data_IF_736980834111
#
_entry.id   IF_736980834111
#
_cell.length_a   1.000
_cell.length_b   1.000
_cell.length_c   1.000
_cell.angle_alpha   90.00
_cell.angle_beta   90.00
_cell.angle_gamma   90.00
#
_symmetry.space_group_name_H-M   'P 1'
#
loop_
_entity.id
_entity.type
_entity.pdbx_description
1 polymer ?
#
# COMPACT_ATOMS: atom_id res chain seq x y z
N UNK A 1 -1.32 0.73 24.12
CA UNK A 1 -0.46 0.02 23.52
C UNK A 1 0.55 0.23 22.82
N UNK A 2 0.89 -1.51 22.98
CA UNK A 2 2.89 -1.32 23.13
C UNK A 2 3.06 -0.94 21.53
N UNK A 3 4.47 -0.18 21.36
CA UNK A 3 5.00 0.22 20.00
C UNK A 3 5.82 -0.78 20.00
N UNK A 4 5.73 -2.22 18.69
CA UNK A 4 6.06 -3.44 18.47
C UNK A 4 6.92 -3.36 17.17
N UNK A 5 7.86 -4.34 17.19
CA UNK A 5 8.36 -4.21 15.38
C UNK A 5 8.57 -6.21 15.02
N UNK A 6 8.20 -6.18 13.43
CA UNK A 6 8.27 -7.45 13.28
C UNK A 6 9.65 -7.78 12.97
N UNK A 7 10.10 -8.67 14.32
CA UNK A 7 11.00 -9.55 14.00
C UNK A 7 11.17 -10.64 13.26
N UNK A 8 12.41 -10.82 12.44
CA UNK A 8 12.83 -11.67 11.94
C UNK A 8 13.74 -12.82 12.11
N UNK A 9 14.24 -14.15 12.14
CA UNK A 9 15.31 -15.02 12.78
C UNK A 9 15.66 -15.58 11.51
N UNK A 10 17.03 -15.37 10.75
CA UNK A 10 17.22 -15.84 9.66
C UNK A 10 18.92 -16.07 10.43
N UNK A 11 19.09 -17.28 9.41
CA UNK A 11 20.84 -17.44 9.28
C UNK A 11 21.93 -17.16 8.18
N UNK A 12 22.57 -16.21 8.05
CA UNK A 12 23.31 -15.59 7.05
C UNK A 12 24.10 -16.27 6.50
N UNK A 13 23.79 -17.26 5.29
CA UNK A 13 25.26 -18.14 4.47
C UNK A 13 26.43 -17.47 4.36
N UNK A 14 27.29 -18.01 5.09
CA UNK A 14 29.05 -17.87 5.18
C UNK A 14 29.43 -18.05 4.05
N UNK A 15 30.16 -16.59 3.67
CA UNK A 15 30.98 -16.40 2.33
C UNK A 15 31.80 -17.51 1.27
N UNK A 16 31.34 -18.93 1.51
CA UNK A 16 31.72 -19.76 0.47
C UNK A 16 30.73 -20.99 0.13
N UNK A 17 29.54 -20.69 -0.28
CA UNK A 17 29.20 -21.35 -1.65
C UNK A 17 28.33 -20.75 -2.61
N UNK A 18 28.32 -20.99 -3.88
CA UNK A 18 28.26 -20.22 -5.24
C UNK A 18 26.33 -20.58 -5.42
N UNK A 19 25.95 -21.03 -4.29
CA UNK A 19 24.58 -20.91 -4.47
C UNK A 19 23.89 -20.63 -3.08
N UNK A 20 23.57 -19.64 -3.04
CA UNK A 20 23.15 -18.87 -1.62
C UNK A 20 21.89 -19.16 -1.54
N UNK A 21 21.00 -19.58 -0.66
CA UNK A 21 19.50 -19.58 -0.31
C UNK A 21 19.42 -18.09 0.10
N UNK A 22 19.41 -16.82 -0.39
CA UNK A 22 18.93 -15.78 0.07
C UNK A 22 17.32 -15.59 0.64
N UNK A 23 17.96 -14.60 1.81
CA UNK A 23 16.48 -14.53 2.85
C UNK A 23 15.38 -13.71 2.03
N UNK A 24 14.08 -14.53 2.22
CA UNK A 24 13.11 -14.01 1.69
C UNK A 24 12.08 -13.29 3.03
N UNK A 25 12.10 -12.25 3.66
CA UNK A 25 11.38 -11.92 4.52
C UNK A 25 9.86 -11.95 4.35
N UNK A 26 9.47 -12.22 3.35
CA UNK A 26 7.79 -12.30 2.78
C UNK A 26 7.21 -13.97 2.96
N UNK A 27 8.26 -14.70 3.00
CA UNK A 27 8.09 -16.23 3.21
C UNK A 27 8.12 -16.80 4.80
N UNK A 28 8.86 -15.74 5.26
CA UNK A 28 8.56 -15.97 7.36
C UNK A 28 8.01 -15.73 7.88
N UNK A 29 7.42 -16.44 8.98
CA UNK A 29 6.64 -15.80 9.83
C UNK A 29 7.46 -14.57 11.04
N UNK A 30 6.44 -13.52 11.28
CA UNK A 30 7.89 -12.62 12.04
C UNK A 30 7.12 -12.69 13.58
N UNK A 31 8.12 -12.41 14.75
CA UNK A 31 7.50 -12.33 16.11
C UNK A 31 7.30 -10.86 16.17
N UNK A 32 6.05 -10.34 16.90
CA UNK A 32 5.97 -8.84 17.79
C UNK A 32 6.65 -8.53 18.74
N UNK A 33 7.83 -8.02 18.85
CA UNK A 33 8.80 -7.72 20.29
C UNK A 33 8.65 -5.80 20.12
N UNK A 34 8.17 -5.93 21.84
CA UNK A 34 8.20 -4.22 22.14
C UNK A 34 9.78 -3.73 21.49
N UNK A 35 9.34 -2.75 21.27
CA UNK A 35 10.94 -1.40 20.71
C UNK A 35 11.48 -1.45 21.92
N UNK A 36 11.32 -1.01 23.25
CA UNK A 36 11.48 -1.02 24.32
C UNK A 36 12.46 -2.42 24.79
N UNK A 37 12.41 -3.66 24.64
CA UNK A 37 12.76 -4.80 24.81
C UNK A 37 14.04 -4.86 23.41
N UNK A 38 13.65 -4.27 22.50
CA UNK A 38 14.71 -4.45 21.63
C UNK A 38 16.08 -3.21 22.22
N UNK A 39 15.25 -1.85 22.25
CA UNK A 39 16.56 -1.21 22.75
C UNK A 39 17.19 -1.47 24.04
N UNK A 40 16.85 -2.31 25.12
CA UNK A 40 17.30 -2.42 25.80
C UNK A 40 18.50 -3.45 25.62
N UNK A 41 18.05 -4.42 24.82
CA UNK A 41 18.70 -5.68 23.86
C UNK A 41 20.46 -4.73 23.86
N UNK A 42 19.93 -4.01 22.30
CA UNK A 42 20.72 -2.92 21.63
C UNK A 42 21.78 -2.36 22.85
N UNK A 43 21.21 -1.80 23.71
CA UNK A 43 22.28 -1.16 24.76
C UNK A 43 23.11 -1.86 25.44
N UNK A 44 22.49 -3.25 25.72
CA UNK A 44 23.44 -4.30 26.51
C UNK A 44 24.55 -5.11 25.05
N UNK A 45 24.17 -5.43 24.28
CA UNK A 45 24.75 -5.57 23.21
C UNK A 45 26.14 -5.05 22.80
N UNK A 46 25.66 -3.41 23.08
CA UNK A 46 27.01 -2.70 22.46
C UNK A 46 27.75 -2.53 23.50
N UNK A 47 27.81 -3.11 24.93
CA UNK A 47 28.84 -3.23 25.69
C UNK A 47 29.60 -4.61 26.11
N UNK A 48 28.99 -5.31 25.34
CA UNK A 48 29.72 -6.43 24.81
C UNK A 48 31.61 -6.21 24.29
N UNK A 49 32.08 -6.18 24.86
CA UNK A 49 33.58 -6.27 24.17
C UNK A 49 33.70 -7.19 23.21
N UNK A 50 32.99 -8.06 22.58
CA UNK A 50 33.25 -9.28 21.78
C UNK A 50 33.41 -8.49 20.14
N UNK A 51 33.99 -9.23 19.24
CA UNK A 51 34.18 -9.14 17.67
C UNK A 51 32.89 -9.77 17.16
N UNK A 52 31.55 -9.52 17.58
CA UNK A 52 30.26 -10.07 16.43
C UNK A 52 29.82 -8.92 15.70
N UNK A 53 29.59 -9.14 14.47
CA UNK A 53 29.47 -7.97 13.98
C UNK A 53 28.36 -7.41 13.48
N UNK A 54 27.15 -8.22 13.89
CA UNK A 54 25.99 -7.49 13.89
C UNK A 54 24.76 -8.18 15.52
N UNK A 55 24.02 -7.52 15.77
CA UNK A 55 22.98 -8.20 16.55
C UNK A 55 21.39 -7.68 15.89
N UNK A 56 21.23 -6.80 14.96
CA UNK A 56 20.36 -6.42 15.03
C UNK A 56 20.60 -5.89 12.85
N UNK A 57 19.91 -6.34 11.87
CA UNK A 57 20.29 -5.86 10.97
C UNK A 57 18.36 -5.65 10.05
N UNK A 58 18.22 -3.78 9.62
CA UNK A 58 16.94 -3.27 9.17
C UNK A 58 16.76 -4.35 7.81
N UNK A 59 15.72 -4.68 7.96
CA UNK A 59 15.41 -4.77 6.18
C UNK A 59 14.98 -3.89 5.43
N UNK A 60 15.94 -3.41 4.12
CA UNK A 60 15.32 -2.75 3.61
C UNK A 60 15.33 -3.02 2.07
N UNK A 61 14.26 -2.71 1.22
CA UNK A 61 14.20 -3.28 -0.12
C UNK A 61 15.53 -2.91 -1.30
N UNK A 62 15.66 -3.17 -2.10
CA UNK A 62 16.84 -2.81 -3.04
C UNK A 62 16.55 -1.87 -3.93
N UNK A 63 17.96 -1.50 -3.75
CA UNK A 63 17.87 0.10 -4.32
C UNK A 63 18.11 0.17 -5.97
N UNK A 64 17.84 -0.48 -6.93
CA UNK A 64 17.94 -0.74 -8.07
C UNK A 64 16.66 -0.15 -8.67
N UNK A 65 16.22 1.16 -8.50
CA UNK A 65 16.00 1.63 -9.94
C UNK A 65 14.55 1.09 -11.13
N UNK A 66 14.13 0.11 -10.14
CA UNK A 66 12.05 0.33 -10.83
C UNK A 66 11.19 0.58 -10.02
N UNK A 67 10.17 1.09 -10.14
CA UNK A 67 8.60 1.25 -9.20
C UNK A 67 8.20 0.57 -9.25
N UNK A 68 8.49 -1.14 -9.79
CA UNK A 68 8.00 -2.53 -10.21
C UNK A 68 9.16 -3.24 -10.08
N UNK A 69 9.65 -4.00 -9.15
CA UNK A 69 10.64 -4.89 -8.73
C UNK A 69 9.96 -6.10 -7.93
N UNK A 70 10.42 -7.12 -8.25
CA UNK A 70 10.22 -8.71 -7.40
C UNK A 70 11.94 -8.79 -7.14
N UNK A 71 12.53 -7.61 -6.92
CA UNK A 71 14.16 -7.53 -6.32
C UNK A 71 14.14 -8.19 -4.84
N UNK A 72 15.15 -8.39 -4.58
CA UNK A 72 15.12 -9.08 -3.21
C UNK A 72 15.86 -8.18 -1.71
N UNK A 73 15.46 -8.33 -0.87
CA UNK A 73 15.73 -7.09 0.11
C UNK A 73 17.07 -7.07 0.50
N UNK A 74 17.92 -5.61 1.17
CA UNK A 74 19.24 -5.40 1.32
C UNK A 74 18.88 -5.47 3.32
N UNK A 75 19.71 -6.06 3.86
CA UNK A 75 19.84 -5.98 5.03
C UNK A 75 21.07 -5.29 5.54
N UNK A 76 20.74 -4.58 5.95
CA UNK A 76 21.79 -3.05 6.62
C UNK A 76 21.82 -3.57 8.14
N UNK A 77 22.82 -3.61 8.67
CA UNK A 77 23.14 -3.09 10.53
C UNK A 77 22.69 -2.18 10.87
N UNK A 78 22.10 -2.56 11.82
CA UNK A 78 21.23 -0.87 12.98
C UNK A 78 23.05 -0.27 13.54
N UNK A 79 23.14 0.81 13.79
CA UNK A 79 24.13 1.34 13.81
C UNK A 79 23.73 2.18 15.28
N UNK A 80 22.72 2.52 15.49
CA UNK A 80 22.32 3.60 16.75
C UNK A 80 21.19 3.23 17.68
N UNK A 81 20.47 3.68 18.35
CA UNK A 81 18.95 3.65 19.03
C UNK A 81 17.93 4.21 17.34
N UNK A 82 18.19 5.36 17.35
CA UNK A 82 17.82 6.07 16.28
C UNK A 82 17.35 5.33 15.20
N UNK A 83 18.01 4.42 14.70
CA UNK A 83 18.13 3.52 13.72
C UNK A 83 17.02 2.20 13.68
N UNK A 84 17.43 2.09 15.11
CA UNK A 84 16.82 0.68 15.93
C UNK A 84 14.91 1.10 15.77
N UNK A 85 14.92 1.99 16.03
CA UNK A 85 13.38 3.17 16.75
C UNK A 85 12.85 2.99 14.83
N UNK A 86 13.77 3.49 13.94
CA UNK A 86 13.08 3.89 12.35
C UNK A 86 12.71 2.41 11.51
N UNK A 87 13.53 1.52 12.09
CA UNK A 87 13.19 0.20 11.97
C UNK A 87 12.12 -0.26 11.90
N UNK A 88 11.29 -0.39 11.06
CA UNK A 88 9.85 -1.49 11.62
C UNK A 88 10.16 -3.10 11.51
N UNK A 89 10.91 -3.34 10.41
CA UNK A 89 11.13 -4.66 10.16
C UNK A 89 12.86 -4.71 10.33
N UNK A 90 13.14 -6.20 11.21
CA UNK A 90 13.88 -6.26 11.54
C UNK A 90 14.58 -7.63 11.89
N UNK A 91 15.94 -7.91 11.47
CA UNK A 91 16.51 -9.10 11.31
C UNK A 91 16.84 -9.47 12.61
N UNK A 92 17.23 -10.50 13.41
CA UNK A 92 17.76 -10.53 14.16
C UNK A 92 18.60 -11.78 14.27
N UNK A 93 20.16 -11.38 14.89
CA UNK A 93 21.22 -12.76 14.61
C UNK A 93 20.73 -13.86 15.10
N UNK A 94 20.31 -15.12 14.49
CA UNK A 94 20.11 -16.28 15.59
C UNK A 94 21.05 -16.99 16.44
N UNK A 95 22.67 -16.29 16.38
CA UNK A 95 23.22 -16.73 17.76
C UNK A 95 22.95 -16.51 18.82
N UNK A 96 21.78 -15.22 19.05
CA UNK A 96 21.52 -14.53 20.29
C UNK A 96 20.01 -15.05 20.16
N UNK A 97 19.47 -15.49 19.69
CA UNK A 97 17.51 -16.19 19.94
C UNK A 97 17.73 -17.73 20.31
N UNK A 98 17.15 -17.91 21.40
CA UNK A 98 16.18 -19.29 21.81
C UNK A 98 14.73 -18.71 21.49
N UNK A 99 14.00 -20.11 21.34
CA UNK A 99 13.02 -20.33 21.26
C UNK A 99 12.45 -20.82 22.13
N UNK A 100 11.30 -20.94 23.25
CA UNK A 100 10.71 -21.82 23.64
C UNK A 100 9.16 -21.95 23.36
N UNK A 101 8.29 -22.48 23.69
CA UNK A 101 7.24 -22.80 23.25
C UNK A 101 6.15 -22.26 23.79
N UNK A 102 6.64 -21.65 25.59
CA UNK A 102 5.75 -21.41 26.53
C UNK A 102 5.92 -20.23 26.90
N UNK A 103 7.54 -19.61 26.51
CA UNK A 103 7.60 -18.08 26.73
C UNK A 103 7.72 -17.02 25.26
N UNK A 104 8.20 -18.25 23.78
CA UNK A 104 8.08 -17.67 22.66
C UNK A 104 9.52 -17.39 22.32
N UNK A 105 9.69 -16.11 21.55
CA UNK A 105 10.94 -15.57 21.41
C UNK A 105 11.82 -15.03 22.66
N UNK A 106 12.92 -15.33 22.72
CA UNK A 106 13.80 -14.82 23.61
C UNK A 106 14.94 -14.48 22.95
N UNK A 107 15.51 -13.20 23.64
CA UNK A 107 16.83 -13.06 22.63
C UNK A 107 17.73 -12.90 23.95
N UNK A 108 18.85 -13.33 24.28
CA UNK A 108 20.17 -13.63 25.28
C UNK A 108 20.78 -13.65 24.66
N UNK A 109 22.35 -12.75 24.99
CA UNK A 109 23.84 -12.40 24.20
C UNK A 109 24.53 -12.70 24.72
N UNK A 110 23.84 -13.52 26.31
CA UNK A 110 25.16 -14.31 27.13
C UNK A 110 25.02 -15.78 27.34
N UNK A 111 24.00 -16.26 26.11
CA UNK A 111 23.71 -17.57 26.09
C UNK A 111 23.78 -17.97 24.74
N UNK A 112 24.46 -18.72 23.96
CA UNK A 112 24.33 -19.17 22.70
C UNK A 112 22.97 -19.42 22.36
N UNK A 113 22.49 -19.27 21.89
CA UNK A 113 21.11 -19.33 21.34
C UNK A 113 20.61 -20.84 20.31
N UNK A 114 19.48 -20.87 20.30
CA UNK A 114 19.12 -22.98 19.79
C UNK A 114 19.61 -22.35 18.58
N UNK A 115 19.69 -21.42 17.40
CA UNK A 115 19.25 -21.78 16.20
C UNK A 115 18.41 -21.59 15.69
N UNK A 116 17.22 -20.92 16.28
CA UNK A 116 15.67 -21.00 16.25
C UNK A 116 16.12 -19.85 14.84
N UNK A 117 15.09 -20.31 13.21
CA UNK A 117 14.96 -19.93 12.15
C UNK A 117 13.54 -19.51 12.18
N UNK A 118 13.23 -18.53 12.04
CA UNK A 118 11.70 -17.90 11.70
C UNK A 118 10.73 -19.14 10.46
N UNK A 119 9.82 -20.20 10.80
CA UNK A 119 9.50 -20.97 9.80
C UNK A 119 9.16 -20.09 8.64
N UNK A 120 8.92 -21.07 7.68
CA UNK A 120 8.12 -20.46 6.73
C UNK A 120 6.94 -20.51 6.76
N UNK A 121 6.45 -19.39 6.24
CA UNK A 121 4.70 -19.47 5.94
C UNK A 121 4.32 -20.70 4.80
N UNK A 122 3.29 -20.97 5.74
CA UNK A 122 2.86 -22.72 4.75
C UNK A 122 2.49 -22.11 3.86
N UNK A 123 3.01 -22.30 2.31
CA UNK A 123 3.23 -22.22 0.90
C UNK A 123 1.85 -22.72 0.52
N UNK A 124 0.25 -21.71 0.46
CA UNK A 124 -0.29 -21.43 -0.01
C UNK A 124 -0.20 -21.66 -1.45
N UNK A 125 -0.33 -22.98 -2.27
CA UNK A 125 -0.47 -23.03 -3.62
C UNK A 125 -1.33 -22.05 -4.40
N UNK A 126 -1.01 -20.56 -4.49
CA UNK A 126 -1.25 -19.48 -4.77
C UNK A 126 -1.98 -19.86 -6.41
N UNK A 127 -2.55 -20.62 -7.03
CA UNK A 127 -3.93 -20.77 -7.81
C UNK A 127 -5.23 -19.51 -8.13
N UNK A 128 -4.35 -18.38 -7.37
CA UNK A 128 -4.89 -17.31 -7.58
C UNK A 128 -4.53 -16.91 -8.87
N UNK A 129 -5.22 -17.49 -10.24
CA UNK A 129 -5.04 -16.37 -11.41
C UNK A 129 -6.39 -15.40 -11.04
N UNK A 130 -5.90 -13.91 -10.68
CA UNK A 130 -6.92 -12.76 -10.81
C UNK A 130 -6.59 -12.78 -12.26
N UNK A 131 -7.95 -12.78 -12.74
CA UNK A 131 -8.74 -12.66 -14.18
C UNK A 131 -9.32 -11.11 -14.23
N UNK A 132 -8.36 -10.42 -14.74
CA UNK A 132 -8.93 -9.00 -14.51
C UNK A 132 -9.80 -9.09 -16.01
N UNK A 133 -10.90 -8.82 -15.32
CA UNK A 133 -12.09 -8.46 -16.43
C UNK A 133 -12.39 -6.83 -16.73
N UNK A 134 -12.62 -6.24 -17.73
CA UNK A 134 -12.94 -4.72 -18.13
C UNK A 134 -13.90 -4.21 -17.36
N UNK A 135 -13.68 -2.71 -16.84
CA UNK A 135 -14.45 -2.03 -15.95
C UNK A 135 -14.26 -1.27 -16.25
N UNK A 136 -15.32 -0.04 -16.10
CA UNK A 136 -14.96 1.70 -16.37
C UNK A 136 -14.40 1.94 -14.85
N UNK A 137 -13.85 3.43 -14.80
CA UNK A 137 -13.09 4.04 -14.03
C UNK A 137 -14.46 3.93 -12.82
N UNK A 138 -15.60 4.82 -12.77
CA UNK A 138 -16.50 4.78 -11.92
C UNK A 138 -17.38 3.64 -11.13
N UNK A 139 -17.77 2.51 -12.39
CA UNK A 139 -18.06 1.71 -11.69
C UNK A 139 -16.56 0.91 -11.09
N UNK A 140 -15.55 1.26 -10.80
CA UNK A 140 -14.31 0.58 -10.26
C UNK A 140 -14.63 0.75 -8.97
N UNK A 141 -14.54 2.54 -8.92
CA UNK A 141 -14.77 3.11 -7.72
C UNK A 141 -15.73 2.63 -6.85
N UNK A 142 -17.23 2.23 -7.34
CA UNK A 142 -18.43 1.80 -6.94
C UNK A 142 -18.06 0.76 -6.22
N UNK A 143 -17.76 -0.55 -6.79
CA UNK A 143 -17.32 -1.59 -6.20
C UNK A 143 -16.23 -1.71 -5.59
N UNK A 144 -15.14 -0.92 -5.16
CA UNK A 144 -14.63 -0.87 -4.08
C UNK A 144 -15.09 -0.10 -2.97
N UNK A 145 -15.92 1.02 -3.38
CA UNK A 145 -17.00 0.93 -2.34
C UNK A 145 -17.97 0.52 -1.66
N UNK A 146 -18.39 -0.33 -2.51
CA UNK A 146 -19.13 -1.61 -2.26
C UNK A 146 -18.40 -2.78 -1.34
N UNK A 147 -17.32 -3.11 -1.34
CA UNK A 147 -16.41 -4.28 -0.48
C UNK A 147 -16.45 -3.19 0.78
N UNK A 148 -16.08 -1.99 0.71
CA UNK A 148 -15.76 -1.51 1.93
C UNK A 148 -17.23 -1.57 3.22
N UNK A 149 -18.06 -1.48 2.47
CA UNK A 149 -19.66 -1.42 2.86
C UNK A 149 -20.36 -2.37 3.47
N UNK A 150 -20.10 -3.78 2.46
CA UNK A 150 -21.06 -4.86 2.20
C UNK A 150 -20.42 -5.95 2.10
N UNK A 151 -20.98 -7.02 2.85
CA UNK A 151 -20.35 -8.09 2.50
C UNK A 151 -21.01 -8.83 1.25
N UNK A 152 -19.88 -10.29 0.52
CA UNK A 152 -20.50 -10.66 -0.90
C UNK A 152 -20.17 -12.34 -0.78
N UNK A 153 -20.65 -12.33 -2.08
CA UNK A 153 -19.96 -13.96 -2.37
C UNK A 153 -19.91 -13.98 -3.28
N UNK A 154 -18.91 -14.62 -4.07
CA UNK A 154 -17.89 -14.93 -5.26
C UNK A 154 -17.54 -16.48 -5.06
N UNK A 155 -17.52 -16.34 -6.23
CA UNK A 155 -17.05 -18.34 -7.03
C UNK A 155 -15.26 -18.08 -7.06
N UNK A 156 -14.45 -18.25 -6.35
CA UNK A 156 -12.97 -18.35 -7.19
C UNK A 156 -12.71 -19.65 -7.48
N UNK A 157 -11.59 -19.94 -8.38
CA UNK A 157 -10.81 -21.09 -8.66
C UNK A 157 -10.14 -21.14 -7.49
N UNK A 158 -9.84 -22.39 -6.76
CA UNK A 158 -9.11 -22.57 -5.75
C UNK A 158 -8.70 -24.20 -5.71
N UNK A 159 -7.24 -24.03 -6.26
CA UNK A 159 -6.63 -25.46 -6.77
C UNK A 159 -7.39 -26.24 -7.96
N UNK A 160 -7.74 -25.46 -8.68
CA UNK A 160 -8.45 -26.00 -9.96
C UNK A 160 -10.61 -26.69 -9.85
N UNK A 161 -10.48 -26.17 -8.40
CA UNK A 161 -11.94 -26.01 -7.97
C UNK A 161 -12.78 -24.97 -7.78
N UNK A 162 -13.79 -24.87 -7.94
CA UNK A 162 -14.81 -23.88 -8.04
C UNK A 162 -15.31 -23.73 -6.35
N UNK A 163 -14.99 -22.95 -5.54
CA UNK A 163 -15.11 -22.51 -4.07
C UNK A 163 -15.96 -21.55 -4.40
N UNK A 164 -17.26 -21.26 -3.54
CA UNK A 164 -17.96 -20.36 -3.09
C UNK A 164 -17.35 -19.76 -2.18
N UNK A 165 -16.38 -18.32 -1.83
CA UNK A 165 -16.24 -17.73 -0.60
C UNK A 165 -17.19 -16.61 -0.38
N UNK A 166 -17.46 -16.44 0.83
CA UNK A 166 -17.91 -15.00 1.52
C UNK A 166 -16.74 -14.02 1.91
N UNK A 167 -16.82 -12.87 1.59
CA UNK A 167 -16.28 -12.27 2.09
C UNK A 167 -17.12 -10.82 2.93
N UNK A 168 -16.19 -10.67 4.42
CA UNK A 168 -16.81 -9.68 5.01
C UNK A 168 -16.50 -8.36 4.34
N UNK A 169 -17.46 -7.34 4.98
CA UNK A 169 -17.10 -5.92 4.27
C UNK A 169 -15.44 -5.17 5.13
N UNK A 170 -14.81 -4.53 4.27
CA UNK A 170 -13.44 -4.22 4.90
C UNK A 170 -13.98 -3.30 5.98
N UNK A 171 -14.77 -2.29 6.15
CA UNK A 171 -15.40 -1.86 7.39
C UNK A 171 -15.48 -2.25 8.24
N UNK A 172 -15.82 -3.54 8.59
CA UNK A 172 -16.41 -4.07 9.39
C UNK A 172 -14.77 -4.19 10.25
N UNK A 173 -13.88 -5.28 9.90
CA UNK A 173 -12.68 -5.16 9.67
C UNK A 173 -11.75 -4.19 10.41
N UNK A 174 -11.93 -3.12 10.01
CA UNK A 174 -10.73 -1.73 9.93
C UNK A 174 -11.27 -0.95 10.70
N UNK A 175 -12.65 -0.44 10.61
CA UNK A 175 -13.34 0.71 10.95
C UNK A 175 -12.73 1.04 12.31
N UNK A 176 -13.58 0.02 13.59
CA UNK A 176 -13.16 0.32 15.23
C UNK A 176 -11.55 0.09 15.35
N UNK A 177 -10.93 -0.59 14.43
CA UNK A 177 -9.51 -0.20 14.77
C UNK A 177 -8.78 1.36 13.99
N UNK A 178 -8.77 1.52 13.40
CA UNK A 178 -8.81 2.98 12.65
C UNK A 178 -9.49 4.09 13.35
N UNK A 179 -10.77 4.06 13.95
CA UNK A 179 -10.80 4.82 14.78
C UNK A 179 -11.07 5.35 15.96
N UNK A 180 -10.19 4.02 16.91
CA UNK A 180 -9.69 4.07 18.34
C UNK A 180 -7.99 4.30 17.92
N UNK A 181 -7.84 4.05 16.81
CA UNK A 181 -6.22 4.78 16.54
C UNK A 181 -5.96 6.03 16.68
N UNK A 182 -6.98 6.72 15.75
CA UNK A 182 -7.45 8.56 15.77
C UNK A 182 -7.71 8.83 17.09
N UNK A 183 -8.68 8.01 17.74
CA UNK A 183 -9.01 9.20 18.66
C UNK A 183 -7.67 9.01 20.11
N UNK A 184 -7.06 7.29 20.11
CA UNK A 184 -5.78 7.72 21.26
C UNK A 184 -4.59 8.05 21.01
N UNK A 185 -4.59 8.44 18.84
CA UNK A 185 -3.00 8.94 19.38
C UNK A 185 -3.01 10.55 18.55
N UNK A 186 -3.83 10.60 17.51
CA UNK A 186 -3.74 11.76 17.01
C UNK A 186 -4.62 13.00 17.12
N UNK A 187 -6.05 12.81 17.89
CA UNK A 187 -6.93 13.60 18.05
C UNK A 187 -7.93 13.07 19.21
N UNK A 188 -7.02 13.03 20.74
CA UNK A 188 -7.84 12.39 21.79
C UNK A 188 -9.00 13.08 22.38
N UNK A 189 -9.11 14.26 21.59
CA UNK A 189 -10.53 15.03 22.36
C UNK A 189 -11.53 14.57 21.29
N UNK A 190 -11.35 14.02 20.38
CA UNK A 190 -12.88 13.24 19.04
C UNK A 190 -13.68 12.46 20.10
N UNK A 191 -14.25 11.95 20.02
CA UNK A 191 -15.41 11.21 19.96
C UNK A 191 -15.08 9.95 18.80
N UNK A 192 -15.74 8.92 19.98
CA UNK A 192 -15.46 7.81 19.10
C UNK A 192 -16.25 7.66 17.73
N UNK A 193 -17.33 8.20 17.69
CA UNK A 193 -17.86 8.74 16.31
C UNK A 193 -17.12 9.53 15.14
N UNK A 194 -16.83 10.65 15.78
CA UNK A 194 -16.28 11.66 15.38
C UNK A 194 -14.76 10.77 14.44
N UNK A 195 -14.16 9.93 15.44
CA UNK A 195 -12.79 9.31 14.96
C UNK A 195 -12.95 8.16 14.11
N UNK A 196 -13.94 7.21 14.56
CA UNK A 196 -14.00 6.14 13.45
C UNK A 196 -14.60 7.00 11.94
N UNK A 197 -15.86 8.29 11.53
CA UNK A 197 -16.27 8.71 10.82
C UNK A 197 -15.46 9.42 10.02
N UNK A 198 -13.66 10.10 10.60
CA UNK A 198 -12.96 10.77 10.33
C UNK A 198 -12.01 9.25 8.98
N UNK A 199 -11.59 8.33 9.96
CA UNK A 199 -11.04 7.27 9.47
C UNK A 199 -11.60 6.74 8.53
N UNK A 200 -12.97 6.72 8.24
CA UNK A 200 -13.81 5.90 6.90
C UNK A 200 -13.57 6.89 5.84
N UNK A 201 -13.54 7.90 6.44
CA UNK A 201 -13.81 9.16 4.90
C UNK A 201 -12.08 9.40 4.53
N UNK A 202 -11.10 8.89 5.46
CA UNK A 202 -10.31 8.93 5.06
C UNK A 202 -9.32 7.93 4.17
N UNK A 203 -10.21 6.73 4.31
CA UNK A 203 -10.46 5.56 3.31
C UNK A 203 -11.03 5.89 1.99
N UNK A 204 -12.03 6.53 2.31
CA UNK A 204 -12.82 7.19 0.41
C UNK A 204 -12.25 7.65 -0.06
N UNK A 205 -11.21 8.21 0.24
CA UNK A 205 -10.51 9.48 0.11
C UNK A 205 -9.06 8.61 -0.57
N UNK A 206 -8.75 7.90 0.12
CA UNK A 206 -8.15 6.73 -0.72
C UNK A 206 -8.66 6.35 -1.78
N UNK A 207 -9.41 5.65 -1.92
CA UNK A 207 -10.34 4.69 -2.96
C UNK A 207 -10.64 5.65 -3.87
N UNK A 208 -10.97 6.85 -3.75
CA UNK A 208 -11.35 7.92 -4.32
C UNK A 208 -10.70 8.22 -5.32
N UNK A 209 -8.94 8.50 -4.63
CA UNK A 209 -8.26 9.05 -5.11
C UNK A 209 -6.98 8.09 -5.92
N UNK A 210 -7.34 6.95 -5.46
CA UNK A 210 -5.87 5.81 -6.15
C UNK A 210 -5.45 6.10 -7.07
N UNK A 211 -6.70 6.36 -8.18
CA UNK A 211 -6.69 5.87 -9.63
C UNK A 211 -6.20 6.84 -10.19
N UNK A 212 -6.57 8.14 -9.82
CA UNK A 212 -6.67 9.38 -10.45
C UNK A 212 -5.72 9.68 -11.54
N UNK A 213 -4.54 9.10 -11.51
CA UNK A 213 -3.76 8.92 -12.94
C UNK A 213 -4.05 8.12 -14.15
N UNK A 214 -5.49 7.25 -13.95
CA UNK A 214 -5.97 6.29 -15.20
C UNK A 214 -7.19 7.58 -16.18
N UNK A 215 -7.17 8.76 -15.34
CA UNK A 215 -8.00 9.80 -15.93
C UNK A 215 -7.06 10.71 -16.87
N UNK A 216 -5.52 10.13 -17.14
CA UNK A 216 -4.99 10.64 -18.25
C UNK A 216 -5.10 9.87 -19.63
N UNK A 217 -4.92 10.89 -20.79
CA UNK A 217 -4.68 11.12 -22.05
C UNK A 217 -4.07 9.65 -22.44
N UNK A 218 -2.49 9.79 -21.82
CA UNK A 218 -2.01 8.26 -22.39
C UNK A 218 -2.17 7.09 -21.44
N UNK A 219 -2.84 7.31 -20.48
CA UNK A 219 -3.49 6.26 -19.92
C UNK A 219 -4.39 5.66 -20.68
N UNK A 220 -5.46 6.02 -21.10
CA UNK A 220 -6.24 5.56 -21.53
C UNK A 220 -6.18 5.44 -23.50
N UNK A 221 -5.21 5.86 -23.81
CA UNK A 221 -4.81 5.44 -25.25
C UNK A 221 -4.19 4.03 -24.89
N UNK A 222 -3.09 3.55 -24.20
CA UNK A 222 -2.50 2.28 -24.05
C UNK A 222 -3.61 1.34 -23.90
N UNK A 223 -4.31 1.76 -22.86
CA UNK A 223 -5.45 0.75 -22.57
C UNK A 223 -6.37 0.35 -22.89
N UNK A 224 -6.90 1.48 -23.73
CA UNK A 224 -8.04 1.16 -24.94
C UNK A 224 -6.91 0.54 -25.95
N UNK A 225 -6.22 0.49 -26.39
CA UNK A 225 -5.69 -0.04 -27.81
C UNK A 225 -5.08 -1.71 -26.70
N UNK A 226 -4.73 -1.85 -26.12
CA UNK A 226 -5.06 -2.72 -25.58
C UNK A 226 -6.11 -3.80 -25.24
N UNK A 227 -7.67 -3.24 -24.95
CA UNK A 227 -8.56 -3.56 -24.86
C UNK A 227 -9.11 -4.01 -25.76
N UNK A 228 -8.67 -3.27 -27.49
CA UNK A 228 -9.00 -3.16 -28.88
C UNK A 228 -8.81 -4.84 -29.00
N UNK A 229 -7.14 -5.04 -28.99
CA UNK A 229 -6.86 -6.31 -28.65
C UNK A 229 -7.56 -7.50 -28.69
N UNK A 230 -7.39 -7.51 -27.10
CA UNK A 230 -8.09 -8.08 -25.98
C UNK A 230 -9.50 -8.29 -26.79
N UNK A 231 -10.61 -7.77 -26.72
CA UNK A 231 -11.90 -8.20 -27.46
C UNK A 231 -12.08 -8.55 -28.78
N UNK A 232 -11.04 -8.19 -29.89
CA UNK A 232 -10.88 -8.91 -31.29
C UNK A 232 -9.90 -10.60 -31.30
N UNK A 233 -9.19 -10.44 -30.45
CA UNK A 233 -7.97 -11.40 -30.63
C UNK A 233 -8.62 -12.62 -29.36
N UNK A 234 -8.99 -12.15 -28.15
CA UNK A 234 -9.04 -12.65 -27.01
C UNK A 234 -10.72 -13.13 -26.39
N UNK A 235 -11.48 -12.78 -26.61
CA UNK A 235 -12.88 -12.28 -26.67
C UNK A 235 -13.10 -11.51 -25.53
N UNK A 236 -12.39 -10.19 -25.06
CA UNK A 236 -12.61 -9.45 -24.42
C UNK A 236 -13.87 -8.71 -24.84
N UNK A 237 -13.97 -7.99 -23.41
CA UNK A 237 -15.42 -6.88 -24.08
C UNK A 237 -15.06 -5.66 -24.79
N UNK A 238 -15.93 -5.05 -25.60
CA UNK A 238 -15.34 -3.89 -26.25
C UNK A 238 -15.63 -2.84 -25.61
N UNK A 239 -14.69 -2.07 -25.76
CA UNK A 239 -14.35 -1.15 -24.77
C UNK A 239 -15.06 0.41 -24.67
N UNK A 240 -15.88 0.27 -25.39
CA UNK A 240 -16.50 1.13 -25.94
C UNK A 240 -16.22 3.03 -26.16
N UNK A 241 -16.82 4.19 -25.25
CA UNK A 241 -16.54 4.86 -25.01
C UNK A 241 -16.13 5.24 -23.85
N UNK A 242 -15.96 4.85 -22.96
CA UNK A 242 -16.04 4.61 -21.07
C UNK A 242 -14.64 4.91 -20.86
N UNK A 243 -14.38 5.47 -20.08
CA UNK A 243 -12.72 5.49 -19.23
C UNK A 243 -12.73 4.43 -18.52
N UNK A 244 -11.62 3.65 -18.94
CA UNK A 244 -11.43 2.69 -18.47
C UNK A 244 -10.83 2.61 -17.00
N UNK A 245 -10.88 1.46 -15.61
CA UNK A 245 -9.98 1.44 -15.13
C UNK A 245 -9.38 -0.06 -15.13
N UNK A 246 -9.79 -1.17 -15.52
CA UNK A 246 -9.12 -1.97 -15.77
C UNK A 246 -9.66 -2.95 -17.48
N UNK A 247 -9.11 -3.32 -17.47
CA UNK A 247 -8.94 -4.35 -18.90
C UNK A 247 -9.11 -5.06 -18.79
N UNK A 248 -9.67 -6.24 -19.86
CA UNK A 248 -9.40 -7.76 -19.83
C UNK A 248 -8.31 -8.13 -20.02
N UNK A 249 -7.64 -9.23 -19.28
CA UNK A 249 -6.19 -9.73 -18.97
C UNK A 249 -6.33 -11.68 -18.33
N UNK A 250 -6.21 -12.75 -18.54
CA UNK A 250 -5.76 -13.69 -17.87
C UNK A 250 -4.84 -13.78 -18.00
N UNK A 251 -3.65 -13.68 -16.90
CA UNK A 251 -2.43 -14.24 -16.67
C UNK A 251 -2.28 -15.19 -16.70
N UNK A 252 -3.19 -16.21 -16.95
CA UNK A 252 -3.10 -18.27 -17.33
C UNK A 252 -3.25 -18.22 -18.87
N UNK A 253 -3.71 -17.04 -19.68
CA UNK A 253 -3.03 -17.15 -21.05
C UNK A 253 -1.55 -16.60 -21.30
N UNK A 254 -1.12 -17.26 -22.03
CA UNK A 254 0.32 -16.73 -22.48
C UNK A 254 0.53 -16.27 -23.68
N UNK A 255 -0.87 -16.56 -24.73
CA UNK A 255 -0.99 -15.81 -25.75
C UNK A 255 -1.23 -13.78 -25.47
N UNK A 256 -2.24 -14.17 -24.68
CA UNK A 256 -2.17 -12.16 -23.87
C UNK A 256 -1.15 -12.31 -23.43
N UNK A 257 -0.08 -12.55 -22.23
CA UNK A 257 0.82 -11.85 -21.67
C UNK A 257 1.79 -11.92 -23.02
N UNK A 258 2.20 -12.10 -23.93
CA UNK A 258 2.67 -12.41 -25.30
C UNK A 258 2.42 -10.74 -25.71
N UNK A 259 1.17 -10.56 -26.17
CA UNK A 259 0.66 -9.87 -26.86
C UNK A 259 0.54 -8.42 -26.16
N UNK A 260 0.01 -8.18 -25.12
CA UNK A 260 0.30 -6.88 -24.43
C UNK A 260 1.63 -6.68 -24.16
N UNK A 261 2.57 -7.43 -23.83
CA UNK A 261 3.96 -7.29 -23.69
C UNK A 261 4.64 -6.68 -24.77
N UNK A 262 3.99 -7.01 -26.12
CA UNK A 262 4.58 -6.97 -27.79
C UNK A 262 3.67 -5.42 -27.52
N UNK A 263 2.52 -5.04 -27.36
CA UNK A 263 1.83 -3.75 -27.36
C UNK A 263 2.34 -2.50 -26.69
N UNK A 264 3.15 -2.99 -25.28
CA UNK A 264 3.34 -1.98 -24.41
C UNK A 264 5.23 -2.17 -24.74
N UNK A 265 5.47 -2.92 -25.44
CA UNK A 265 6.85 -2.25 -26.01
C UNK A 265 7.10 -1.02 -26.91
N UNK A 266 6.01 -0.79 -27.62
CA UNK A 266 5.81 0.74 -28.48
C UNK A 266 5.01 1.34 -27.53
N UNK A 267 3.97 1.00 -26.80
CA UNK A 267 3.38 1.85 -25.85
C UNK A 267 3.42 2.15 -24.36
N UNK A 268 4.23 2.72 -24.00
CA UNK A 268 4.33 2.52 -22.38
C UNK A 268 3.41 2.92 -21.53
N UNK A 269 2.92 2.28 -20.93
CA UNK A 269 2.01 3.12 -19.84
C UNK A 269 2.67 4.38 -19.25
N UNK A 270 1.69 5.62 -18.50
CA UNK A 270 2.23 5.91 -17.43
C UNK A 270 2.42 5.01 -15.83
N UNK A 271 2.66 5.98 -14.70
CA UNK A 271 2.93 5.31 -13.75
C UNK A 271 1.92 6.26 -12.80
N UNK A 272 0.87 5.46 -13.31
CA UNK A 272 -0.87 6.13 -13.06
C UNK A 272 -0.75 5.98 -11.12
N UNK A 273 -0.14 5.39 -10.67
CA UNK A 273 0.09 5.56 -9.11
C UNK A 273 0.52 6.70 -8.56
N UNK A 274 1.60 6.95 -9.12
CA UNK A 274 2.50 7.94 -8.76
C UNK A 274 1.57 9.25 -9.38
N UNK A 275 0.92 9.41 -10.87
CA UNK A 275 0.27 10.10 -11.03
C UNK A 275 -1.60 10.69 -10.27
N UNK A 276 -1.69 9.56 -9.37
CA UNK A 276 -3.01 9.66 -8.54
C UNK A 276 -2.20 10.36 -7.68
N UNK A 277 -1.33 10.06 -6.99
CA UNK A 277 -0.77 10.81 -5.83
C UNK A 277 -0.42 12.36 -5.77
N UNK A 278 0.15 12.75 -6.92
CA UNK A 278 0.32 13.68 -7.09
C UNK A 278 -0.64 14.96 -7.46
N UNK A 279 -1.89 13.96 -8.09
CA UNK A 279 -3.11 15.05 -8.32
C UNK A 279 -3.94 14.96 -7.24
N UNK A 280 -4.13 13.89 -6.42
CA UNK A 280 -4.89 13.68 -5.05
C UNK A 280 -4.47 15.22 -3.91
N UNK A 281 -3.10 15.64 -4.06
CA UNK A 281 -2.99 16.96 -3.68
C UNK A 281 -3.93 17.87 -3.50
N UNK A 282 -4.68 18.57 -4.75
CA UNK A 282 -5.57 19.40 -4.94
C UNK A 282 -6.81 18.88 -4.67
N UNK A 283 -7.43 17.32 -4.33
CA UNK A 283 -8.53 17.36 -3.65
C UNK A 283 -8.74 16.96 -2.56
N UNK A 284 -7.24 16.28 -1.83
CA UNK A 284 -7.41 16.42 -0.59
C UNK A 284 -7.24 18.31 0.14
N UNK A 285 -7.02 18.98 -0.65
CA UNK A 285 -6.72 20.77 -0.32
C UNK A 285 -8.09 21.29 -0.04
N UNK A 286 -8.96 20.61 -1.17
CA UNK A 286 -10.46 20.95 -0.88
C UNK A 286 -11.25 20.31 0.00
N UNK A 287 -11.29 19.66 0.37
CA UNK A 287 -12.19 18.27 1.12
C UNK A 287 -11.79 17.96 2.31
N UNK A 288 -10.28 17.58 2.77
CA UNK A 288 -9.94 16.95 3.80
C UNK A 288 -9.48 18.18 4.33
N UNK A 289 -8.50 19.04 3.95
CA UNK A 289 -7.89 19.79 4.82
C UNK A 289 -8.90 20.99 5.56
N UNK A 290 -10.03 21.28 4.93
CA UNK A 290 -10.72 22.20 5.79
C UNK A 290 -11.56 21.57 6.76
N UNK A 291 -11.89 19.91 6.77
CA UNK A 291 -12.03 19.20 7.93
C UNK A 291 -11.83 18.95 8.77
N UNK A 292 -10.26 19.08 8.57
CA UNK A 292 -9.50 18.83 9.73
C UNK A 292 -8.76 19.88 10.72
N UNK A 293 -8.94 21.06 9.73
CA UNK A 293 -8.91 22.71 10.39
C UNK A 293 -10.07 22.94 11.10
N UNK A 294 -11.08 22.61 10.75
CA UNK A 294 -12.69 23.61 11.38
C UNK A 294 -13.21 22.61 12.48
N UNK A 295 -13.16 21.21 12.24
CA UNK A 295 -13.68 19.74 13.12
C UNK A 295 -12.84 19.49 14.01
N UNK A 296 -11.63 19.11 13.93
CA UNK A 296 -10.77 18.31 14.38
C UNK A 296 -9.51 19.83 15.21
N UNK A 297 -9.92 20.73 14.31
CA UNK A 297 -8.89 21.99 15.42
C UNK A 297 -6.91 21.59 14.75
N UNK A 298 -6.83 20.97 13.65
CA UNK A 298 -5.84 20.16 13.42
C UNK A 298 -4.64 21.26 13.09
N UNK A 299 -3.52 21.35 13.60
CA UNK A 299 -2.16 22.17 13.60
C UNK A 299 -1.96 22.20 12.18
N UNK A 300 -1.27 22.59 11.10
CA UNK A 300 -0.49 22.71 10.15
C UNK A 300 -0.25 21.23 9.79
N UNK A 301 1.09 20.76 10.77
CA UNK A 301 1.90 19.60 10.42
C UNK A 301 0.71 18.02 10.87
N UNK A 302 -0.01 18.07 11.65
CA UNK A 302 -0.77 16.99 11.42
C UNK A 302 -1.81 17.44 10.32
N UNK A 303 -2.23 18.32 9.85
CA UNK A 303 -2.97 18.16 8.24
C UNK A 303 -2.17 18.00 7.43
N UNK A 304 -0.59 17.78 7.25
CA UNK A 304 0.15 17.99 6.45
C UNK A 304 0.46 16.10 6.75
N UNK A 305 0.81 15.56 7.52
CA UNK A 305 0.89 14.24 7.83
C UNK A 305 -0.13 13.45 7.34
N UNK A 306 -1.54 13.84 8.09
CA UNK A 306 -2.85 12.84 7.60
C UNK A 306 -2.67 12.98 6.08
N UNK A 307 -2.94 14.39 5.14
CA UNK A 307 -3.13 14.21 3.78
C UNK A 307 -2.04 13.07 3.30
N UNK A 308 -0.50 13.07 3.67
CA UNK A 308 0.63 12.54 3.18
C UNK A 308 -0.04 10.98 3.51
N UNK A 309 -0.49 10.75 4.32
CA UNK A 309 -0.84 9.29 4.65
C UNK A 309 -1.97 9.07 3.51
N UNK A 310 -2.64 9.56 2.80
CA UNK A 310 -3.61 9.08 1.88
C UNK A 310 -3.16 9.38 0.67
N UNK A 311 -2.23 10.50 0.42
CA UNK A 311 -1.21 10.45 -0.59
C UNK A 311 -0.26 9.49 -0.99
N UNK A 312 0.13 8.60 0.25
CA UNK A 312 1.49 7.54 -0.06
C UNK A 312 0.19 6.37 -0.02
N UNK A 313 -0.91 6.24 0.28
CA UNK A 313 -1.93 5.22 0.16
C UNK A 313 -2.20 4.55 -1.53
N UNK A 314 -2.43 6.26 -1.76
CA UNK A 314 -2.61 6.68 -3.40
C UNK A 314 -1.43 6.16 -4.37
N UNK A 315 -0.17 6.72 -3.92
CA UNK A 315 1.02 6.63 -4.36
C UNK A 315 1.19 5.35 -4.55
N UNK A 316 1.44 4.42 -3.46
CA UNK A 316 1.83 2.84 -3.33
C UNK A 316 1.04 1.69 -3.14
N UNK A 317 -0.22 1.53 -3.50
CA UNK A 317 -1.09 1.14 -4.20
C UNK A 317 -0.39 -0.21 -4.49
N UNK A 318 -0.05 -0.26 -5.63
CA UNK A 318 0.42 -1.58 -6.46
C UNK A 318 1.38 -2.18 -5.93
N UNK A 319 3.29 -0.80 -5.08
CA UNK A 319 4.15 -0.85 -4.78
C UNK A 319 4.50 -0.49 -3.17
N UNK A 320 4.51 -0.71 -2.03
CA UNK A 320 4.86 -0.43 -0.97
C UNK A 320 5.85 0.31 -1.41
N UNK A 321 6.66 0.61 -2.55
CA UNK A 321 8.04 1.50 -2.67
C UNK A 321 8.13 2.16 -3.75
N UNK A 322 6.85 2.48 -4.30
CA UNK A 322 6.85 4.09 -4.66
C UNK A 322 7.83 5.45 -4.08
N UNK A 323 8.48 5.81 -4.83
CA UNK A 323 9.28 7.22 -4.43
C UNK A 323 9.07 8.29 -4.52
N UNK A 324 7.98 8.04 -6.00
CA UNK A 324 7.33 9.50 -6.58
C UNK A 324 8.62 9.83 -7.81
N UNK A 325 8.66 11.20 -7.87
CA UNK A 325 9.87 11.38 -9.05
C UNK A 325 10.30 12.45 -8.29
N UNK A 326 12.03 12.23 -8.59
CA UNK A 326 13.00 12.71 -8.53
C UNK A 326 13.27 13.86 -9.80
N UNK A 327 14.33 15.16 -9.32
CA UNK A 327 14.70 15.89 -10.41
C UNK A 327 15.21 15.48 -12.25
N UNK A 328 15.58 14.43 -11.52
CA UNK A 328 16.07 13.50 -13.38
C UNK A 328 14.58 12.51 -13.84
N UNK A 329 14.10 12.39 -12.97
CA UNK A 329 12.31 11.69 -13.69
C UNK A 329 11.62 13.15 -14.02
N UNK A 330 11.93 14.04 -13.57
CA UNK A 330 10.84 15.60 -14.07
C UNK A 330 11.51 15.57 -15.30
N UNK A 331 12.44 15.74 -15.26
CA UNK A 331 13.53 16.60 -16.92
C UNK A 331 13.17 15.23 -18.09
N UNK A 332 12.23 13.94 -17.76
CA UNK A 332 12.59 13.11 -19.21
C UNK A 332 10.72 13.05 -18.95
N UNK A 333 9.75 13.76 -18.18
CA UNK A 333 8.52 13.20 -17.96
C UNK A 333 8.01 14.66 -19.08
N UNK A 334 6.51 14.14 -19.56
CA UNK A 334 5.58 14.94 -19.91
C UNK A 334 4.70 15.65 -19.06
N UNK A 335 4.30 16.72 -19.04
CA UNK A 335 2.82 17.00 -18.42
C UNK A 335 1.74 16.01 -18.29
N UNK A 336 1.36 15.81 -17.20
CA UNK A 336 -0.14 14.74 -17.33
C UNK A 336 -1.22 15.41 -18.00
N UNK A 337 -1.59 15.09 -19.30
CA UNK A 337 -2.55 15.36 -20.26
C UNK A 337 -3.84 15.09 -19.30
N UNK A 338 -5.26 15.49 -18.78
CA UNK A 338 -6.52 14.83 -18.61
C UNK A 338 -7.31 14.66 -19.55
N UNK A 339 -8.48 13.21 -19.80
CA UNK A 339 -9.32 13.45 -20.69
C UNK A 339 -9.84 14.40 -20.68
N UNK A 340 -10.88 14.96 -22.38
CA UNK A 340 -11.86 15.66 -21.89
C UNK A 340 -13.07 15.17 -20.91
N UNK A 341 -13.23 13.89 -20.56
CA UNK A 341 -14.23 13.59 -19.15
C UNK A 341 -13.89 13.49 -17.83
N UNK A 342 -12.90 13.92 -17.79
CA UNK A 342 -12.13 13.55 -16.61
C UNK A 342 -12.83 14.16 -15.45
N UNK A 343 -13.18 15.32 -15.22
CA UNK A 343 -14.22 16.04 -14.43
C UNK A 343 -15.77 15.16 -14.49
N UNK A 344 -16.40 14.83 -15.02
CA UNK A 344 -17.28 13.98 -15.66
C UNK A 344 -17.20 13.10 -15.07
N UNK A 345 -16.31 12.19 -15.04
CA UNK A 345 -15.65 10.43 -14.01
C UNK A 345 -15.32 11.19 -12.57
N UNK A 346 -14.88 11.78 -12.37
CA UNK A 346 -15.17 12.72 -10.47
C UNK A 346 -16.20 12.82 -10.22
N UNK A 347 -16.76 13.70 -10.79
CA UNK A 347 -18.47 14.66 -10.54
C UNK A 347 -19.06 12.78 -10.07
N UNK A 348 -19.47 12.17 -10.98
CA UNK A 348 -20.11 10.89 -11.13
C UNK A 348 -19.43 10.24 -9.87
N UNK A 349 -18.10 9.66 -9.75
CA UNK A 349 -17.79 9.07 -8.53
C UNK A 349 -17.83 9.52 -7.15
N UNK A 350 -17.94 10.74 -7.17
CA UNK A 350 -18.59 11.61 -5.98
C UNK A 350 -19.56 11.67 -5.58
N UNK A 351 -20.41 11.47 -6.73
CA UNK A 351 -21.73 11.76 -6.13
C UNK A 351 -22.26 10.17 -5.98
N UNK A 352 -21.83 9.40 -6.49
CA UNK A 352 -22.15 7.58 -6.21
C UNK A 352 -21.67 7.40 -4.81
N UNK A 353 -20.58 7.90 -4.25
CA UNK A 353 -20.25 7.28 -3.28
C UNK A 353 -20.53 7.93 -2.10
N UNK A 354 -20.44 9.27 -2.18
CA UNK A 354 -20.78 10.31 -0.91
C UNK A 354 -21.40 9.92 0.03
N UNK A 355 -22.72 9.91 -0.38
CA UNK A 355 -23.95 9.65 0.40
C UNK A 355 -23.98 8.20 0.84
N UNK A 356 -23.01 7.19 1.03
CA UNK A 356 -23.08 6.19 2.12
C UNK A 356 -21.76 6.81 3.32
N UNK A 357 -21.08 8.10 2.98
CA UNK A 357 -20.50 8.39 3.82
C UNK A 357 -21.21 8.74 5.40
N UNK A 358 -20.69 8.36 6.78
CA UNK A 358 -21.30 8.94 7.28
C UNK A 358 -21.97 10.36 7.83
N UNK A 359 -23.14 10.55 8.67
CA UNK A 359 -23.12 12.07 8.42
C UNK A 359 -23.04 13.09 10.02
N UNK A 360 -22.04 12.31 10.33
CA UNK A 360 -21.88 13.05 11.41
C UNK A 360 -20.32 13.78 11.61
N UNK A 361 -20.17 14.05 10.27
CA UNK A 361 -18.85 14.85 9.43
C UNK A 361 -19.73 15.73 8.77
N UNK A 362 -18.94 16.81 8.83
CA UNK A 362 -19.77 17.85 7.37
C UNK A 362 -19.08 17.96 6.19
N UNK A 363 -19.38 16.67 5.78
CA UNK A 363 -18.75 16.61 4.30
C UNK A 363 -19.47 17.42 3.03
N UNK A 364 -18.93 18.19 2.18
CA UNK A 364 -19.32 18.96 1.22
C UNK A 364 -19.84 17.52 0.14
N UNK A 365 -21.11 17.68 0.25
CA UNK A 365 -21.69 16.75 -1.11
C UNK A 365 -21.35 17.71 -2.49
N UNK A 366 -20.86 18.85 -2.49
CA UNK A 366 -19.91 19.05 -4.14
C UNK A 366 -18.92 18.05 -4.28
N UNK A 367 -18.55 17.95 -5.40
CA UNK A 367 -17.60 17.06 -5.96
C UNK A 367 -16.25 17.68 -6.45
N UNK A 368 -15.34 17.77 -5.51
CA UNK A 368 -13.72 18.29 -5.64
C UNK A 368 -13.36 18.55 -7.32
N UNK A 369 -12.38 19.34 -7.39
CA UNK A 369 -11.79 19.99 -9.02
C UNK A 369 -10.92 19.61 -9.30
N UNK A 370 -10.15 18.89 -10.26
CA UNK A 370 -8.93 19.47 -10.54
C UNK A 370 -9.18 20.61 -11.91
N UNK A 371 -8.26 21.60 -11.12
CA UNK A 371 -8.08 22.98 -11.65
C UNK A 371 -8.26 23.28 -13.31
N UNK A 372 -6.77 22.29 -13.35
CA UNK A 372 -6.47 22.07 -15.28
C UNK A 372 -6.52 20.88 -15.55
N UNK A 373 -6.42 20.76 -16.78
CA UNK A 373 -6.81 19.60 -17.96
C UNK A 373 -4.94 19.61 -17.85
N UNK A 374 -3.77 20.41 -17.80
CA UNK A 374 -2.47 20.03 -18.04
C UNK A 374 -1.64 20.13 -16.50
N UNK A 375 -1.29 19.31 -16.43
CA UNK A 375 -0.37 19.45 -14.84
C UNK A 375 1.16 19.25 -15.02
N UNK A 376 2.04 20.23 -14.80
CA UNK A 376 3.72 19.99 -15.02
C UNK A 376 4.21 19.22 -14.06
N UNK A 377 4.65 17.81 -14.40
CA UNK A 377 5.43 17.00 -13.59
C UNK A 377 6.36 17.94 -12.32
N UNK A 378 6.15 17.71 -10.95
CA UNK A 378 7.03 18.37 -10.05
C UNK A 378 7.89 17.20 -9.14
N UNK A 379 9.39 17.34 -9.27
CA UNK A 379 9.40 16.71 -7.85
C UNK A 379 8.56 16.19 -6.58
N UNK A 380 8.51 15.15 -6.30
CA UNK A 380 7.34 14.56 -5.80
C UNK A 380 8.01 13.10 -4.49
N UNK A 381 7.74 13.17 -3.35
CA UNK A 381 8.67 12.67 -3.12
C UNK A 381 7.30 11.62 -2.16
N UNK A 382 7.53 10.25 -2.34
CA UNK A 382 6.67 9.19 -1.50
C UNK A 382 7.40 8.77 -0.85
N UNK A 383 8.78 8.71 -0.61
CA UNK A 383 9.77 7.82 0.29
C UNK A 383 9.81 8.17 1.60
N UNK A 384 9.63 9.45 1.65
CA UNK A 384 9.80 9.87 3.14
C UNK A 384 8.17 9.95 4.13
N UNK A 385 8.24 9.03 5.73
CA UNK A 385 7.94 9.68 6.87
C UNK A 385 8.92 9.88 7.54
N UNK A 386 9.03 11.05 8.29
CA UNK A 386 10.01 10.78 9.21
C UNK A 386 10.15 10.37 10.74
N UNK A 387 11.25 9.73 11.05
CA UNK A 387 10.93 9.18 12.35
C UNK A 387 10.75 9.27 13.10
N UNK A 388 10.25 10.41 13.60
CA UNK A 388 9.51 11.13 14.91
C UNK A 388 7.75 10.98 14.15
N UNK A 389 7.21 10.27 13.37
CA UNK A 389 5.86 10.76 12.51
C UNK A 389 5.40 8.92 12.92
N UNK A 390 5.60 8.46 13.79
CA UNK A 390 5.34 6.96 13.40
C UNK A 390 3.77 6.56 13.32
N UNK A 391 3.06 7.58 14.04
CA UNK A 391 1.39 7.61 14.32
C UNK A 391 0.89 7.36 12.98
N UNK A 392 1.68 8.31 12.29
CA UNK A 392 0.89 9.11 10.80
C UNK A 392 1.85 7.35 9.74
N UNK A 393 2.41 6.96 10.02
CA UNK A 393 2.90 6.14 9.44
C UNK A 393 2.00 4.51 9.56
N UNK A 394 1.82 4.56 11.21
CA UNK A 394 0.34 3.60 11.55
C UNK A 394 -1.07 3.62 10.74
N UNK A 395 -1.30 4.93 10.69
CA UNK A 395 -2.63 5.81 10.19
C UNK A 395 -2.33 4.85 8.47
N UNK A 396 -1.25 5.51 8.00
CA UNK A 396 -1.19 4.84 6.45
C UNK A 396 -1.12 3.50 6.32
N UNK A 397 -0.36 2.67 7.06
CA UNK A 397 -0.64 1.64 7.49
C UNK A 397 -2.09 0.72 7.50
N UNK A 398 -2.84 1.69 7.82
CA UNK A 398 -4.73 1.08 8.14
C UNK A 398 -5.29 1.38 6.77
N UNK A 399 -4.94 2.71 6.29
CA UNK A 399 -5.36 3.16 5.44
C UNK A 399 -5.22 2.24 3.91
N UNK A 400 -3.74 2.24 3.60
CA UNK A 400 -3.38 1.95 2.31
C UNK A 400 -4.01 -0.09 2.86
N UNK A 401 -4.22 -0.74 4.07
CA UNK A 401 -4.59 -2.21 4.19
C UNK A 401 -6.13 -1.64 3.81
N UNK A 402 -6.86 -1.04 4.02
CA UNK A 402 -7.87 -1.18 3.37
C UNK A 402 -8.78 -0.26 1.60
N UNK A 403 -7.41 0.26 1.71
CA UNK A 403 -7.92 0.53 -0.04
C UNK A 403 -7.46 -0.55 -1.11
N UNK A 404 -6.32 -1.28 -0.51
CA UNK A 404 -6.20 -2.67 -1.14
C UNK A 404 -6.46 -4.06 -0.72
N UNK A 405 -7.36 -3.69 0.06
CA UNK A 405 -8.42 -4.84 0.47
C UNK A 405 -10.01 -4.90 -0.58
N UNK A 406 -9.96 -3.19 -0.43
CA UNK A 406 -11.18 -2.91 -1.59
C UNK A 406 -10.98 -3.09 -3.03
N UNK A 407 -9.74 -2.93 -3.45
CA UNK A 407 -9.21 -2.86 -4.91
C UNK A 407 -9.45 -4.39 -5.44
N UNK A 408 -8.37 -5.51 -4.27
CA UNK A 408 -8.44 -6.84 -4.48
C UNK A 408 -10.06 -7.21 -4.30
N UNK A 409 -10.97 -7.15 -3.92
CA UNK A 409 -12.09 -7.72 -3.54
C UNK A 409 -12.90 -7.35 -4.43
N UNK A 410 -12.45 -6.14 -4.91
CA UNK A 410 -13.56 -5.43 -6.28
C UNK A 410 -13.91 -6.10 -7.44
N UNK A 411 -12.61 -6.54 -7.93
CA UNK A 411 -12.07 -7.60 -9.07
C UNK A 411 -13.20 -8.54 -8.97
N UNK A 412 -13.31 -9.25 -7.88
CA UNK A 412 -14.39 -10.57 -7.66
C UNK A 412 -15.78 -10.59 -7.70
N UNK A 413 -16.43 -9.07 -7.99
CA UNK A 413 -18.00 -9.43 -8.10
C UNK A 413 -18.37 -9.88 -9.97
#
# INVERSE_FOLDING_TARGET
>A
MVDNRSIFVWEEASFIDFDEEQIDPKKLLPFSLPVTLLCKVWQEFKKLEYETAWIFKRIEYPARGRAETYDRPLCTSVRSTADLLASVQILVNPRYIQYNAEVGLIIDLHQQGNGFISPEKLKKQLASEYKYRMDNYVGHLVLMWKCWREPFATKILTNGTICTIKYGSVRDELLLAGGRFLSAKIFPDATAGEAAGLFEYLVFLAIFTHDLGKLQVKWQEVMRGWQEIAWREFGGRNPKSELLAHTDFDPGNISQKKALADWEKQHKRPNHAVESAFLAREILKQVLVPLLADEFKADREQIADICHAVILAAGRHHSAWAKGWSSKDVAKMKPIQLHSEFQSAIDSSWRNLIRFLPKNLPISEEAPKLSRNFYDVKNFDLDRFEVDKTEYLQLYSLVVRALRLCDMRSVQF
#
